data_IF_321551070954
#
_entry.id   IF_321551070954
#
_cell.length_a   1.000
_cell.length_b   1.000
_cell.length_c   1.000
_cell.angle_alpha   90.00
_cell.angle_beta   90.00
_cell.angle_gamma   90.00
#
_symmetry.space_group_name_H-M   'P 1'
#
loop_
_entity.id
_entity.type
_entity.pdbx_description
1 polymer ?
#
# COMPACT_ATOMS: atom_id res chain seq x y z
N UNK A 1 82.59 8.04 -5.08
CA UNK A 1 81.76 7.44 -4.52
C UNK A 1 81.08 8.24 -3.75
N UNK A 2 79.72 8.98 -4.08
CA UNK A 2 78.87 9.70 -3.72
C UNK A 2 77.88 8.11 -2.71
N UNK A 3 77.92 8.71 -0.94
CA UNK A 3 77.45 7.47 -0.35
C UNK A 3 75.93 7.96 -0.27
N UNK A 4 74.89 7.18 -0.91
CA UNK A 4 73.43 7.50 -0.53
C UNK A 4 73.56 7.61 1.00
N UNK A 5 72.59 8.71 1.16
CA UNK A 5 72.11 9.05 2.32
C UNK A 5 70.40 9.05 2.84
N UNK A 6 70.01 7.38 3.12
CA UNK A 6 68.55 6.82 3.49
C UNK A 6 68.52 7.67 4.43
N UNK A 7 67.19 8.43 5.20
CA UNK A 7 66.66 8.96 6.19
C UNK A 7 65.93 8.00 6.75
N UNK A 8 66.16 7.80 7.90
CA UNK A 8 65.68 6.90 8.51
C UNK A 8 64.14 7.22 8.57
N UNK A 9 62.79 7.12 8.02
CA UNK A 9 61.78 7.42 8.30
C UNK A 9 61.33 7.12 9.62
N UNK A 10 59.71 7.44 10.02
CA UNK A 10 58.73 6.78 11.16
C UNK A 10 58.61 5.87 11.01
N UNK A 11 58.19 4.85 11.80
CA UNK A 11 57.39 4.09 12.25
C UNK A 11 55.69 4.63 12.46
N UNK A 12 54.59 3.85 11.84
CA UNK A 12 53.68 3.96 12.43
C UNK A 12 53.16 2.45 12.98
N UNK A 13 52.49 2.79 13.95
CA UNK A 13 52.00 1.59 15.06
C UNK A 13 50.33 2.10 14.75
N UNK A 14 49.38 0.71 14.62
CA UNK A 14 48.19 1.09 14.69
C UNK A 14 47.73 0.84 15.71
N UNK A 15 47.72 -0.05 16.92
CA UNK A 15 47.06 -0.03 18.29
C UNK A 15 46.94 1.72 18.87
N UNK A 16 48.59 2.03 19.42
CA UNK A 16 48.61 3.79 19.87
C UNK A 16 48.24 4.52 18.80
N UNK A 17 48.19 4.54 17.57
CA UNK A 17 48.25 5.94 16.12
C UNK A 17 48.94 6.67 16.56
N UNK A 18 50.16 6.31 17.22
CA UNK A 18 51.79 7.58 16.94
C UNK A 18 52.50 7.30 15.86
N UNK A 19 52.83 7.90 15.60
CA UNK A 19 54.33 7.73 15.17
C UNK A 19 55.69 7.75 15.99
N UNK A 20 55.99 6.94 15.61
CA UNK A 20 57.64 6.19 16.57
C UNK A 20 58.89 6.54 15.47
N UNK A 21 60.15 7.01 15.85
CA UNK A 21 61.21 6.27 15.28
C UNK A 21 61.45 5.30 14.86
N UNK A 22 62.12 5.17 13.20
CA UNK A 22 62.40 3.59 13.10
C UNK A 22 63.89 3.09 13.69
N UNK A 23 63.96 3.23 14.92
CA UNK A 23 65.12 3.39 15.76
C UNK A 23 64.90 1.40 16.13
N UNK A 24 65.44 0.26 16.33
CA UNK A 24 64.90 -1.22 16.56
C UNK A 24 64.73 -0.95 17.82
N UNK A 25 65.89 -0.52 18.65
CA UNK A 25 65.20 -0.09 20.19
C UNK A 25 64.17 0.85 20.98
N UNK A 26 63.89 1.82 20.17
CA UNK A 26 62.91 2.42 20.59
C UNK A 26 61.01 1.83 19.93
N UNK A 27 61.34 1.35 18.64
CA UNK A 27 60.25 0.23 18.84
C UNK A 27 60.22 -0.83 19.49
N UNK A 28 61.00 -1.60 19.92
CA UNK A 28 61.00 -2.28 20.72
C UNK A 28 60.19 -1.60 22.45
N UNK A 29 60.27 -1.02 22.64
CA UNK A 29 60.18 -0.17 23.88
C UNK A 29 58.92 0.10 23.76
N UNK A 30 58.59 0.64 22.74
CA UNK A 30 56.84 1.19 22.41
C UNK A 30 56.45 0.03 22.62
N UNK A 31 56.74 -1.25 21.98
CA UNK A 31 56.06 -2.28 21.60
C UNK A 31 55.60 -3.33 23.17
N UNK A 32 57.27 -3.12 24.02
CA UNK A 32 57.05 -3.38 25.28
C UNK A 32 56.41 -2.75 26.53
N UNK A 33 56.05 -1.08 25.88
CA UNK A 33 55.26 -0.66 26.80
C UNK A 33 53.65 -0.92 27.09
N UNK A 34 53.11 -0.61 28.29
CA UNK A 34 52.04 -0.87 28.83
C UNK A 34 50.96 -0.32 28.40
N UNK A 35 50.91 0.92 27.30
CA UNK A 35 50.38 1.55 26.82
C UNK A 35 49.62 1.21 25.29
N UNK A 36 51.11 0.30 24.94
CA UNK A 36 50.48 -0.53 23.75
C UNK A 36 49.82 -1.72 24.33
N UNK A 37 50.50 -2.51 24.98
CA UNK A 37 49.57 -3.73 25.54
C UNK A 37 48.09 -3.71 25.96
N UNK A 38 47.79 -2.49 26.36
CA UNK A 38 46.55 -2.01 27.43
C UNK A 38 45.73 -1.84 25.87
N UNK A 39 46.35 -1.51 24.88
CA UNK A 39 45.39 -0.81 23.32
C UNK A 39 45.34 -2.43 22.66
N UNK A 40 45.91 -3.11 22.64
CA UNK A 40 45.81 -4.47 21.88
C UNK A 40 45.00 -5.26 22.86
N UNK A 41 45.30 -5.57 24.12
CA UNK A 41 44.23 -6.05 25.32
C UNK A 41 42.51 -5.44 24.88
N UNK A 42 42.31 -4.14 24.80
CA UNK A 42 41.30 -3.38 24.98
C UNK A 42 40.64 -4.02 23.14
N UNK A 43 41.48 -3.87 21.99
CA UNK A 43 41.24 -3.86 20.86
C UNK A 43 40.86 -5.63 20.74
N UNK A 44 41.29 -6.58 21.45
CA UNK A 44 41.07 -7.90 21.47
C UNK A 44 39.53 -8.41 22.32
N UNK A 45 39.50 -7.57 23.49
CA UNK A 45 38.57 -7.26 24.25
C UNK A 45 37.53 -7.19 23.73
N UNK A 46 37.26 -6.38 22.79
CA UNK A 46 36.06 -5.30 21.94
C UNK A 46 35.96 -6.24 20.93
N UNK A 47 36.99 -7.01 20.02
CA UNK A 47 36.59 -8.00 19.25
C UNK A 47 35.81 -8.87 19.35
N UNK A 48 35.77 -9.40 20.62
CA UNK A 48 35.44 -10.84 21.69
C UNK A 48 33.69 -10.52 21.81
N UNK A 49 33.30 -8.79 21.98
CA UNK A 49 32.50 -8.44 22.16
C UNK A 49 31.54 -8.50 21.60
N UNK A 50 31.62 -7.92 20.52
CA UNK A 50 31.31 -7.65 19.07
C UNK A 50 30.88 -8.94 18.49
N UNK A 51 31.65 -9.90 18.08
CA UNK A 51 31.70 -11.39 18.09
C UNK A 51 30.37 -11.70 18.82
N UNK A 52 30.19 -11.58 20.28
CA UNK A 52 29.40 -12.06 20.93
C UNK A 52 28.05 -11.39 20.52
N UNK A 53 28.00 -9.98 20.69
CA UNK A 53 26.71 -9.18 19.78
C UNK A 53 26.32 -9.40 18.69
N UNK A 54 27.34 -10.05 17.50
CA UNK A 54 26.65 -10.11 16.21
C UNK A 54 26.02 -11.41 16.21
N UNK A 55 26.88 -12.65 17.36
CA UNK A 55 25.46 -14.10 17.41
C UNK A 55 24.67 -13.61 17.69
N UNK A 56 24.31 -12.88 19.05
CA UNK A 56 23.46 -12.50 19.58
C UNK A 56 21.86 -11.96 18.56
N UNK A 57 22.78 -10.89 17.75
CA UNK A 57 21.72 -10.28 16.67
C UNK A 57 21.52 -11.38 15.41
N UNK A 58 22.09 -12.37 15.10
CA UNK A 58 21.70 -12.82 14.20
C UNK A 58 20.80 -14.03 14.34
N UNK A 59 21.46 -14.70 16.00
CA UNK A 59 19.85 -15.60 16.51
C UNK A 59 18.76 -14.71 16.95
N UNK A 60 18.58 -13.64 17.27
CA UNK A 60 17.17 -12.83 17.19
C UNK A 60 17.10 -12.88 15.58
N UNK A 61 17.86 -12.87 14.45
CA UNK A 61 16.89 -12.44 13.26
C UNK A 61 16.37 -13.99 12.57
N UNK A 62 17.80 -14.76 12.97
CA UNK A 62 16.97 -16.41 12.78
C UNK A 62 15.41 -16.48 13.54
N UNK A 63 15.31 -16.02 14.51
CA UNK A 63 14.18 -16.26 15.36
C UNK A 63 12.95 -15.62 14.77
N UNK A 64 13.17 -14.11 14.51
CA UNK A 64 12.06 -13.18 13.62
C UNK A 64 11.62 -13.91 12.29
N UNK A 65 12.97 -14.21 11.75
CA UNK A 65 12.61 -15.06 10.43
C UNK A 65 11.83 -16.23 10.29
N UNK A 66 11.85 -16.97 11.21
CA UNK A 66 11.40 -18.51 11.77
C UNK A 66 9.91 -18.13 12.21
N UNK A 67 9.71 -16.77 12.76
CA UNK A 67 8.28 -16.95 12.64
C UNK A 67 7.68 -15.85 11.61
N UNK A 68 8.45 -15.16 10.50
CA UNK A 68 7.49 -14.84 9.61
C UNK A 68 7.10 -15.98 8.61
N UNK A 69 8.14 -16.71 8.11
CA UNK A 69 7.70 -17.94 7.91
C UNK A 69 6.80 -19.07 8.36
N UNK A 70 6.80 -19.37 9.53
CA UNK A 70 5.57 -19.63 9.98
C UNK A 70 4.21 -19.35 9.71
N UNK A 71 3.93 -17.75 10.23
CA UNK A 71 3.09 -16.97 9.78
C UNK A 71 2.82 -16.86 8.35
N UNK A 72 3.54 -16.93 7.30
CA UNK A 72 3.52 -16.58 6.02
C UNK A 72 3.31 -18.31 5.73
N UNK A 73 3.49 -19.15 5.94
CA UNK A 73 3.07 -20.80 6.56
C UNK A 73 1.64 -20.86 6.15
N UNK A 74 1.28 -20.53 7.39
CA UNK A 74 -0.06 -20.31 7.78
C UNK A 74 -1.25 -19.07 6.92
N UNK A 75 -0.95 -18.55 6.69
CA UNK A 75 -1.68 -17.47 5.88
C UNK A 75 -2.09 -18.23 4.14
N UNK A 76 -0.76 -18.60 3.76
CA UNK A 76 -0.81 -19.43 2.21
C UNK A 76 -1.95 -20.73 2.87
N UNK A 77 -1.74 -21.25 3.90
CA UNK A 77 -2.78 -22.88 4.15
C UNK A 77 -3.70 -22.36 3.92
N UNK A 78 -4.25 -21.05 4.66
CA UNK A 78 -6.17 -20.71 4.42
C UNK A 78 -6.25 -20.26 3.17
N UNK A 79 -5.15 -19.18 2.37
CA UNK A 79 -5.65 -18.90 1.50
C UNK A 79 -6.05 -20.10 0.23
N UNK A 80 -4.86 -20.84 0.31
CA UNK A 80 -5.14 -22.83 -0.38
C UNK A 80 -6.25 -23.10 0.27
N UNK A 81 -6.96 -22.96 1.16
CA UNK A 81 -8.04 -23.38 1.32
C UNK A 81 -9.12 -22.68 1.02
N UNK A 82 -9.18 -21.54 1.50
CA UNK A 82 -10.30 -20.13 0.69
C UNK A 82 -10.38 -20.78 -0.79
N UNK A 83 -9.33 -20.57 -1.52
CA UNK A 83 -9.45 -20.98 -3.16
C UNK A 83 -10.12 -22.33 -2.98
N UNK A 84 -9.40 -23.74 -2.56
CA UNK A 84 -10.44 -24.73 -2.37
C UNK A 84 -12.18 -24.87 -2.38
N UNK A 85 -12.31 -23.75 -1.46
CA UNK A 85 -13.59 -23.99 -0.82
C UNK A 85 -14.34 -23.10 -2.02
N UNK A 86 -13.75 -21.96 -2.22
CA UNK A 86 -14.84 -21.12 -3.50
C UNK A 86 -14.58 -22.05 -4.85
N UNK A 87 -13.28 -22.72 -4.90
CA UNK A 87 -13.50 -23.76 -6.20
C UNK A 87 -15.08 -24.93 -6.18
N UNK A 88 -15.15 -25.75 -4.60
CA UNK A 88 -15.39 -26.28 -4.18
C UNK A 88 -17.67 -25.82 -4.12
N UNK A 89 -17.31 -24.66 -3.99
CA UNK A 89 -18.65 -23.62 -3.93
C UNK A 89 -19.37 -23.42 -4.96
N UNK A 90 -18.41 -22.79 -6.39
CA UNK A 90 -18.62 -22.85 -7.47
C UNK A 90 -18.83 -24.06 -8.10
N UNK A 91 -18.35 -25.25 -7.79
CA UNK A 91 -18.33 -26.54 -8.25
C UNK A 91 -20.00 -27.04 -7.64
N UNK A 92 -19.86 -26.45 -6.09
CA UNK A 92 -21.62 -27.31 -6.28
C UNK A 92 -22.63 -26.55 -6.58
N UNK A 93 -22.34 -25.05 -7.34
CA UNK A 93 -23.00 -24.39 -7.87
C UNK A 93 -23.35 -24.51 -9.46
N UNK A 94 -22.85 -25.85 -10.04
CA UNK A 94 -22.61 -26.39 -11.16
C UNK A 94 -23.32 -27.60 -11.30
N UNK A 95 -23.92 -28.08 -9.94
CA UNK A 95 -24.93 -29.13 -9.83
C UNK A 95 -26.15 -28.58 -10.22
N UNK A 96 -26.78 -28.83 -11.00
CA UNK A 96 -28.69 -29.14 -11.17
C UNK A 96 -29.81 -27.70 -11.69
N UNK A 97 -28.96 -26.29 -12.35
CA UNK A 97 -29.81 -25.36 -12.67
C UNK A 97 -29.63 -25.10 -14.37
N UNK A 98 -30.41 -25.32 -15.40
CA UNK A 98 -30.66 -24.95 -16.42
C UNK A 98 -29.56 -25.17 -17.39
N UNK A 99 -28.69 -25.99 -17.57
CA UNK A 99 -28.01 -25.95 -18.94
C UNK A 99 -28.60 -26.14 -20.17
N UNK A 100 -28.72 -25.29 -20.86
CA UNK A 100 -29.46 -24.99 -22.04
C UNK A 100 -29.05 -26.13 -22.75
N UNK A 101 -29.95 -27.99 -23.33
CA UNK A 101 -29.17 -28.74 -23.39
C UNK A 101 -29.50 -28.33 -25.10
N UNK A 102 -28.70 -27.54 -25.68
CA UNK A 102 -28.18 -27.73 -26.93
C UNK A 102 -27.94 -29.71 -27.80
N UNK A 103 -28.76 -29.38 -28.30
CA UNK A 103 -28.68 -31.05 -29.22
C UNK A 103 -28.46 -31.10 -30.01
N UNK A 104 -27.10 -31.49 -30.54
CA UNK A 104 -26.83 -31.91 -31.94
C UNK A 104 -27.77 -32.75 -33.05
N UNK A 105 -28.34 -32.39 -34.02
CA UNK A 105 -29.06 -33.11 -34.66
C UNK A 105 -28.14 -33.51 -35.93
N UNK A 106 -27.85 -34.87 -35.94
CA UNK A 106 -26.46 -35.06 -36.87
C UNK A 106 -26.86 -35.20 -38.43
N UNK A 107 -28.32 -34.79 -38.56
CA UNK A 107 -28.82 -35.15 -40.14
C UNK A 107 -29.00 -33.78 -40.19
N UNK A 108 -29.33 -32.65 -39.77
CA UNK A 108 -29.10 -31.18 -40.07
C UNK A 108 -27.82 -30.20 -40.01
N UNK A 109 -26.86 -31.18 -39.38
CA UNK A 109 -25.47 -30.77 -39.30
C UNK A 109 -24.93 -29.73 -38.08
N UNK A 110 -26.62 -29.16 -37.29
CA UNK A 110 -26.96 -27.73 -36.61
C UNK A 110 -27.68 -28.69 -34.94
N UNK A 111 -27.15 -27.63 -34.10
CA UNK A 111 -27.71 -27.21 -32.99
C UNK A 111 -28.69 -26.82 -32.55
N UNK A 112 -29.84 -27.73 -31.96
CA UNK A 112 -31.00 -27.28 -31.66
C UNK A 112 -31.18 -27.14 -30.01
N UNK A 113 -31.76 -25.90 -29.95
CA UNK A 113 -31.85 -25.41 -28.57
C UNK A 113 -33.75 -25.72 -28.17
N UNK A 114 -33.80 -26.39 -27.10
CA UNK A 114 -35.60 -26.87 -27.03
C UNK A 114 -36.01 -25.74 -26.24
N UNK A 115 -34.94 -24.72 -25.46
CA UNK A 115 -35.38 -23.79 -24.70
C UNK A 115 -36.06 -22.64 -25.01
N UNK A 116 -35.40 -22.57 -26.09
CA UNK A 116 -35.10 -20.99 -27.05
C UNK A 116 -35.70 -21.32 -28.24
N UNK A 117 -36.23 -22.28 -28.92
CA UNK A 117 -36.55 -22.58 -30.45
C UNK A 117 -35.73 -22.31 -31.29
N UNK A 118 -33.92 -21.91 -31.29
CA UNK A 118 -32.94 -21.84 -31.98
C UNK A 118 -32.23 -23.05 -32.39
N UNK A 119 -32.10 -22.35 -33.86
CA UNK A 119 -30.79 -23.68 -34.63
C UNK A 119 -29.32 -23.05 -34.36
N UNK A 120 -28.22 -23.29 -34.41
CA UNK A 120 -26.96 -22.54 -34.02
C UNK A 120 -26.43 -23.80 -34.73
N UNK A 121 -25.50 -22.98 -35.93
CA UNK A 121 -24.52 -23.92 -36.56
C UNK A 121 -23.01 -23.26 -36.13
N UNK A 122 -22.05 -24.10 -35.89
CA UNK A 122 -21.13 -24.63 -35.35
C UNK A 122 -20.09 -23.82 -36.59
N UNK A 123 -20.21 -23.91 -37.39
CA UNK A 123 -19.61 -23.90 -39.15
C UNK A 123 -19.75 -21.93 -39.17
N UNK A 124 -20.90 -21.43 -39.13
CA UNK A 124 -20.59 -20.12 -39.36
C UNK A 124 -21.01 -19.08 -38.29
N UNK A 125 -21.38 -19.68 -37.03
CA UNK A 125 -21.66 -18.97 -35.82
C UNK A 125 -23.00 -18.39 -35.41
N UNK A 126 -23.52 -18.30 -36.59
CA UNK A 126 -24.62 -17.85 -36.88
C UNK A 126 -25.73 -18.64 -36.23
N UNK A 127 -27.14 -17.94 -35.79
CA UNK A 127 -28.25 -18.17 -34.96
C UNK A 127 -29.66 -18.03 -35.70
N UNK A 128 -30.46 -19.32 -35.87
CA UNK A 128 -31.38 -19.14 -37.02
C UNK A 128 -32.42 -19.75 -35.94
N UNK A 129 -33.83 -18.69 -36.11
CA UNK A 129 -35.08 -19.38 -35.46
C UNK A 129 -36.20 -19.28 -36.19
N UNK A 130 -36.89 -19.80 -36.41
CA UNK A 130 -38.49 -19.35 -37.38
C UNK A 130 -39.13 -18.15 -37.13
N UNK A 131 -38.87 -17.93 -36.14
CA UNK A 131 -39.72 -15.79 -36.14
C UNK A 131 -38.44 -15.23 -36.55
N UNK A 132 -37.50 -15.40 -36.74
CA UNK A 132 -36.42 -14.49 -37.19
C UNK A 132 -36.39 -14.91 -38.85
N UNK A 133 -36.45 -15.95 -39.40
CA UNK A 133 -36.71 -16.31 -40.58
C UNK A 133 -35.41 -16.34 -41.35
N UNK A 134 -34.38 -15.78 -40.62
CA UNK A 134 -32.88 -15.23 -41.31
C UNK A 134 -31.82 -15.66 -40.12
N UNK A 135 -30.81 -16.07 -40.95
CA UNK A 135 -29.46 -16.25 -40.33
C UNK A 135 -28.73 -15.01 -39.23
N UNK A 136 -29.05 -14.67 -38.24
CA UNK A 136 -28.55 -14.04 -37.45
C UNK A 136 -27.98 -14.24 -36.29
N UNK A 137 -26.78 -12.70 -35.93
CA UNK A 137 -25.79 -12.87 -34.51
C UNK A 137 -26.39 -13.38 -33.91
N UNK A 138 -25.56 -13.83 -32.70
CA UNK A 138 -26.16 -14.18 -31.24
C UNK A 138 -27.22 -12.93 -30.37
N UNK A 139 -26.20 -11.76 -30.55
CA UNK A 139 -27.05 -10.43 -29.96
C UNK A 139 -28.59 -9.99 -30.67
N UNK A 140 -28.42 -10.58 -31.84
CA UNK A 140 -29.39 -9.67 -32.94
C UNK A 140 -30.58 -11.04 -32.47
N UNK A 141 -30.30 -12.33 -32.33
CA UNK A 141 -31.20 -13.34 -32.12
C UNK A 141 -31.77 -13.37 -30.81
N UNK A 142 -31.29 -13.42 -29.74
CA UNK A 142 -31.28 -12.72 -28.06
C UNK A 142 -32.21 -11.50 -28.04
N UNK A 143 -32.06 -10.53 -28.96
CA UNK A 143 -32.93 -9.09 -28.92
C UNK A 143 -34.32 -9.13 -29.75
N UNK A 144 -34.75 -10.47 -29.56
CA UNK A 144 -36.01 -10.58 -31.00
C UNK A 144 -37.18 -10.89 -29.70
N UNK A 145 -38.07 -9.78 -29.28
CA UNK A 145 -38.80 -9.61 -27.85
C UNK A 145 -39.85 -11.22 -27.95
N UNK A 146 -39.88 -11.89 -28.66
CA UNK A 146 -40.43 -13.07 -28.60
C UNK A 146 -39.97 -13.95 -27.59
N UNK A 147 -38.92 -14.12 -27.62
CA UNK A 147 -38.07 -15.02 -26.99
C UNK A 147 -37.88 -14.49 -25.71
N UNK A 148 -37.79 -13.46 -25.00
CA UNK A 148 -38.00 -12.97 -24.08
C UNK A 148 -39.55 -13.26 -22.88
N UNK A 149 -40.44 -13.44 -23.48
CA UNK A 149 -41.40 -14.33 -22.92
C UNK A 149 -41.30 -15.62 -22.52
N UNK A 150 -40.28 -16.59 -22.88
CA UNK A 150 -40.13 -17.63 -22.36
C UNK A 150 -39.13 -17.87 -21.27
N UNK A 151 -38.43 -16.82 -21.23
CA UNK A 151 -37.34 -16.46 -19.28
C UNK A 151 -38.91 -15.93 -18.98
N UNK A 152 -38.94 -16.93 -17.82
CA UNK A 152 -40.00 -16.14 -17.17
C UNK A 152 -39.02 -15.31 -16.20
N UNK A 153 -39.64 -14.16 -16.36
CA UNK A 153 -39.54 -12.86 -15.13
C UNK A 153 -40.35 -13.14 -13.92
N UNK A 154 -40.66 -12.66 -12.71
CA UNK A 154 -41.17 -12.61 -11.58
C UNK A 154 -40.96 -10.84 -11.61
N UNK A 155 -42.66 -10.33 -12.11
CA UNK A 155 -42.40 -8.91 -11.57
C UNK A 155 -43.68 -8.53 -10.51
N UNK A 156 -43.59 -8.38 -9.28
CA UNK A 156 -44.51 -7.90 -8.24
C UNK A 156 -45.11 -6.79 -8.25
N UNK A 157 -46.22 -6.76 -9.30
CA UNK A 157 -47.49 -5.28 -9.16
C UNK A 157 -47.87 -5.15 -7.73
N UNK A 158 -48.27 -3.44 -8.53
CA UNK A 158 -49.43 -2.76 -7.75
C UNK A 158 -48.83 -1.39 -6.49
N UNK A 159 -49.19 -0.58 -6.02
CA UNK A 159 -50.67 -0.11 -6.78
C UNK A 159 -50.16 1.55 -6.34
N UNK A 160 -50.91 2.64 -7.49
CA UNK A 160 -51.54 4.22 -7.04
C UNK A 160 -52.97 3.95 -6.77
N UNK A 161 -53.58 4.99 -6.77
CA UNK A 161 -54.00 6.30 -6.83
C UNK A 161 -54.27 7.77 -5.92
N UNK A 162 -54.83 8.92 -6.11
CA UNK A 162 -55.17 9.24 -7.49
C UNK A 162 -56.11 10.74 -7.62
N UNK A 163 -55.43 11.72 -7.94
CA UNK A 163 -56.84 12.98 -8.56
C UNK A 163 -56.40 14.22 -7.68
N UNK A 164 -56.54 15.75 -7.89
CA UNK A 164 -57.08 16.41 -9.04
C UNK A 164 -57.04 17.50 -9.24
N UNK A 165 -56.84 18.34 -10.48
CA UNK A 165 -57.23 19.51 -11.36
C UNK A 165 -56.93 20.94 -10.08
N UNK A 166 -56.56 21.97 -10.87
CA UNK A 166 -57.10 23.53 -11.15
C UNK A 166 -56.34 24.59 -11.92
N UNK A 167 -56.69 25.58 -12.28
CA UNK A 167 -55.69 26.57 -12.53
C UNK A 167 -55.18 27.66 -12.08
N UNK A 168 -54.61 28.77 -12.25
CA UNK A 168 -53.58 29.61 -11.61
C UNK A 168 -54.68 30.97 -11.73
N UNK A 169 -53.93 32.11 -11.45
CA UNK A 169 -52.98 32.63 -11.31
C UNK A 169 -52.83 34.14 -10.58
N UNK A 170 -51.61 34.51 -10.27
CA UNK A 170 -51.00 35.88 -9.74
C UNK A 170 -51.36 36.74 -8.86
N UNK A 171 -50.29 36.84 -7.94
CA UNK A 171 -49.92 38.50 -7.28
C UNK A 171 -49.44 38.50 -5.73
N UNK A 172 -48.17 38.67 -5.50
CA UNK A 172 -47.48 39.74 -4.70
C UNK A 172 -47.87 39.00 -3.04
N UNK A 173 -46.70 39.37 -2.70
CA UNK A 173 -45.96 40.14 -1.12
C UNK A 173 -46.28 39.59 0.25
N UNK A 174 -45.08 39.38 0.80
CA UNK A 174 -44.47 39.62 2.17
C UNK A 174 -44.78 38.85 3.50
N UNK A 175 -44.17 37.68 4.10
CA UNK A 175 -44.30 37.76 5.38
C UNK A 175 -43.47 36.38 6.26
N UNK A 176 -43.17 36.33 7.11
CA UNK A 176 -41.78 35.63 7.28
C UNK A 176 -42.30 34.19 8.34
N UNK A 177 -41.21 33.49 8.31
CA UNK A 177 -40.63 32.21 9.12
C UNK A 177 -40.97 30.91 8.77
N UNK A 178 -39.34 30.23 8.84
CA UNK A 178 -39.42 28.83 9.30
C UNK A 178 -40.02 27.43 8.91
N UNK A 179 -38.86 26.86 8.40
CA UNK A 179 -38.51 25.38 8.33
C UNK A 179 -38.63 24.74 7.51
N UNK A 180 -38.04 23.67 6.73
CA UNK A 180 -37.40 22.45 6.68
C UNK A 180 -38.40 22.14 4.68
N UNK A 181 -37.68 21.72 3.89
CA UNK A 181 -37.36 20.46 3.37
C UNK A 181 -36.51 20.28 2.32
N UNK A 182 -36.26 18.90 2.48
CA UNK A 182 -34.95 18.95 0.91
C UNK A 182 -34.93 18.52 0.00
N UNK A 183 -34.83 18.06 -0.94
CA UNK A 183 -34.63 17.50 -2.15
C UNK A 183 -33.30 16.08 -2.54
N UNK A 184 -33.01 15.94 -3.71
CA UNK A 184 -33.02 14.27 -3.67
C UNK A 184 -31.48 14.08 -3.84
N UNK A 185 -30.99 12.15 -3.67
CA UNK A 185 -29.85 11.91 -3.42
C UNK A 185 -29.09 11.81 -4.49
N UNK A 186 -27.73 12.29 -4.88
CA UNK A 186 -26.89 12.11 -5.88
C UNK A 186 -25.50 10.59 -5.55
N UNK A 187 -24.50 10.67 -6.75
CA UNK A 187 -24.23 9.45 -6.88
C UNK A 187 -22.89 9.35 -5.42
N UNK A 188 -22.57 7.64 -5.84
CA UNK A 188 -21.98 6.77 -5.32
C UNK A 188 -20.10 7.37 -4.80
N UNK A 189 -19.55 7.06 -4.08
CA UNK A 189 -18.53 6.09 -3.71
C UNK A 189 -17.30 7.11 -2.96
N UNK A 190 -17.13 6.30 -1.32
CA UNK A 190 -16.07 5.32 -1.10
C UNK A 190 -16.03 5.16 0.76
N UNK A 191 -16.18 3.94 0.78
CA UNK A 191 -15.49 3.54 2.00
C UNK A 191 -14.48 3.88 2.54
N UNK A 192 -15.06 4.52 4.02
CA UNK A 192 -13.92 4.92 5.16
C UNK A 192 -13.03 3.56 5.95
N UNK A 193 -11.54 3.41 5.78
CA UNK A 193 -10.94 2.95 6.88
C UNK A 193 -10.50 3.79 7.99
N UNK A 194 -10.78 3.39 9.12
CA UNK A 194 -10.29 4.05 10.55
C UNK A 194 -10.91 2.90 11.38
N UNK A 195 -9.54 2.11 12.33
CA UNK A 195 -9.45 2.95 13.21
C UNK A 195 -7.73 2.50 13.99
N UNK A 196 -7.25 4.03 14.51
CA UNK A 196 -5.96 3.85 15.13
C UNK A 196 -4.84 2.72 15.90
N UNK A 197 -4.11 3.32 15.72
CA UNK A 197 -2.73 3.21 17.10
C UNK A 197 -1.48 3.96 17.20
N UNK A 198 -1.45 5.25 17.88
CA UNK A 198 0.14 5.78 17.96
C UNK A 198 0.88 4.52 18.84
N UNK A 199 2.38 4.95 17.63
CA UNK A 199 3.66 4.92 19.08
C UNK A 199 4.49 6.04 19.00
N UNK A 200 5.45 6.57 19.91
CA UNK A 200 6.20 7.55 19.83
C UNK A 200 7.35 6.77 19.76
N UNK A 201 8.70 7.66 19.19
CA UNK A 201 9.71 7.32 19.39
C UNK A 201 10.81 8.11 19.52
N UNK A 202 11.63 8.07 20.63
CA UNK A 202 12.61 8.86 21.40
C UNK A 202 13.78 9.23 20.36
N UNK A 203 14.17 10.67 20.36
CA UNK A 203 15.34 11.37 20.25
C UNK A 203 16.64 10.42 20.75
N UNK A 204 17.28 9.87 20.15
CA UNK A 204 18.70 9.82 20.66
C UNK A 204 19.64 10.65 20.18
N UNK A 205 20.37 10.90 21.10
CA UNK A 205 21.53 12.24 21.17
C UNK A 205 22.77 11.78 20.83
N UNK A 206 23.50 11.78 19.74
CA UNK A 206 24.65 11.49 19.55
C UNK A 206 25.53 12.73 19.22
N UNK A 207 26.38 13.73 19.89
CA UNK A 207 27.58 14.74 20.01
C UNK A 207 28.30 13.92 19.07
N UNK A 208 28.69 14.64 17.98
CA UNK A 208 29.89 14.44 17.15
C UNK A 208 31.00 15.57 17.05
N UNK A 209 32.22 15.15 18.23
CA UNK A 209 32.99 16.23 17.99
C UNK A 209 33.43 16.78 16.48
N UNK A 210 34.28 17.86 16.59
CA UNK A 210 35.18 17.79 15.41
C UNK A 210 36.18 17.23 15.39
N UNK A 211 36.49 17.20 13.94
CA UNK A 211 38.02 17.18 12.93
C UNK A 211 38.03 17.35 11.56
N UNK A 212 38.69 18.18 11.37
CA UNK A 212 39.25 18.49 10.16
C UNK A 212 39.47 18.36 8.80
N UNK A 213 39.19 18.43 7.62
CA UNK A 213 38.35 18.47 6.64
C UNK A 213 39.74 17.43 5.65
N UNK A 214 39.36 16.61 4.93
CA UNK A 214 39.73 16.44 3.31
C UNK A 214 38.33 17.14 2.79
N UNK A 215 38.72 17.75 1.86
CA UNK A 215 37.72 18.60 1.14
C UNK A 215 37.03 17.49 -0.24
N UNK A 216 35.69 17.04 0.43
CA UNK A 216 35.02 16.54 -0.87
C UNK A 216 34.24 17.93 -0.83
N UNK A 217 34.52 18.54 -2.13
CA UNK A 217 33.30 20.14 -2.75
C UNK A 217 31.55 19.38 -2.15
N UNK A 218 31.34 20.15 -1.30
CA UNK A 218 30.36 20.20 -1.03
C UNK A 218 29.07 19.69 -2.21
N UNK A 219 28.67 18.80 -2.49
CA UNK A 219 27.84 18.45 -3.62
C UNK A 219 26.57 19.64 -3.70
N UNK A 220 26.65 21.05 -4.84
CA UNK A 220 26.03 21.63 -5.15
C UNK A 220 24.35 20.83 -5.09
N UNK A 221 23.65 21.36 -4.12
CA UNK A 221 22.24 21.32 -4.46
C UNK A 221 22.05 21.83 -5.69
N UNK A 222 21.00 21.16 -6.50
CA UNK A 222 21.14 21.06 -7.42
C UNK A 222 19.37 22.30 -7.78
N UNK A 223 19.57 22.94 -8.52
CA UNK A 223 18.24 24.08 -8.41
C UNK A 223 16.99 23.55 -8.40
N UNK A 224 17.05 22.07 -8.92
CA UNK A 224 16.03 21.11 -8.43
C UNK A 224 15.28 20.93 -7.27
N UNK A 225 16.61 20.06 -6.50
CA UNK A 225 16.99 19.99 -5.09
C UNK A 225 16.17 20.95 -4.41
N UNK A 226 16.75 22.18 -4.58
CA UNK A 226 15.97 23.15 -3.65
C UNK A 226 15.30 23.98 -3.77
N UNK A 227 14.47 23.60 -5.18
CA UNK A 227 12.76 23.63 -5.29
C UNK A 227 11.84 22.46 -4.61
N UNK A 228 12.60 21.32 -4.64
CA UNK A 228 11.83 20.60 -4.25
C UNK A 228 11.80 20.75 -2.21
N UNK A 229 12.97 21.32 -1.86
CA UNK A 229 12.57 21.05 -0.02
C UNK A 229 12.02 22.58 -0.19
N UNK A 230 11.88 23.61 -0.93
CA UNK A 230 11.06 24.67 -0.65
C UNK A 230 9.68 24.61 -0.99
N UNK A 231 9.54 23.66 -1.86
CA UNK A 231 7.96 23.05 -1.93
C UNK A 231 7.22 22.39 -0.85
N UNK A 232 8.23 21.48 -0.35
CA UNK A 232 8.07 21.36 1.13
C UNK A 232 7.63 21.49 2.20
N UNK A 233 8.70 22.52 2.21
CA UNK A 233 8.92 23.63 3.27
C UNK A 233 7.08 24.45 3.46
N UNK A 234 7.27 24.96 2.13
CA UNK A 234 5.25 25.66 1.89
C UNK A 234 4.23 24.90 1.96
N UNK A 235 4.48 23.41 1.51
CA UNK A 235 3.22 22.31 2.33
C UNK A 235 3.31 22.57 3.79
N UNK A 236 4.28 21.97 4.29
CA UNK A 236 4.22 22.04 5.93
C UNK A 236 3.58 23.42 6.76
N UNK A 237 4.14 24.71 6.07
CA UNK A 237 3.50 25.84 6.19
C UNK A 237 2.14 26.36 5.79
N UNK A 238 1.12 25.75 4.99
CA UNK A 238 0.19 25.50 4.73
C UNK A 238 -0.49 24.29 5.65
N UNK A 239 -0.33 23.51 6.08
CA UNK A 239 -0.91 22.38 6.82
C UNK A 239 -0.35 23.27 8.88
N UNK A 240 0.09 23.58 9.20
CA UNK A 240 0.50 25.03 10.05
C UNK A 240 -0.49 25.91 10.16
N UNK A 241 -0.95 26.18 9.01
CA UNK A 241 -1.77 27.68 8.69
C UNK A 241 -2.86 26.78 9.06
N UNK A 242 -3.36 25.78 9.12
CA UNK A 242 -4.60 25.17 8.96
C UNK A 242 -4.94 24.80 10.11
N UNK A 243 -3.88 24.50 11.08
CA UNK A 243 -3.65 23.84 11.99
C UNK A 243 -3.58 24.78 13.29
N UNK A 244 -2.89 26.17 13.01
CA UNK A 244 -2.85 27.28 14.08
C UNK A 244 -4.31 27.37 15.09
N UNK A 245 -5.13 27.84 13.78
CA UNK A 245 -6.08 27.68 14.84
C UNK A 245 -7.22 27.10 15.47
N UNK A 246 -7.25 25.40 14.98
CA UNK A 246 -6.99 24.51 15.88
C UNK A 246 -6.43 24.34 17.11
N UNK A 247 -5.25 24.67 17.07
CA UNK A 247 -4.82 24.58 18.17
C UNK A 247 -4.98 25.99 19.47
N UNK A 248 -5.88 26.96 18.75
CA UNK A 248 -6.53 27.77 19.64
C UNK A 248 -7.47 27.14 20.97
N UNK A 249 -8.23 26.03 20.36
CA UNK A 249 -9.07 25.23 21.32
C UNK A 249 -8.76 24.71 22.41
N UNK A 250 -7.68 24.74 22.81
CA UNK A 250 -7.13 24.45 24.34
C UNK A 250 -6.44 25.26 24.90
N UNK A 251 -7.64 26.02 25.47
CA UNK A 251 -7.23 27.36 26.63
C UNK A 251 -8.10 26.83 27.76
N UNK A 252 -7.28 26.36 28.45
CA UNK A 252 -8.47 25.75 29.90
C UNK A 252 -8.99 27.34 30.41
N UNK A 253 -10.31 26.81 30.45
CA UNK A 253 -10.64 28.34 31.39
C UNK A 253 -10.75 28.00 32.11
N UNK A 254 -10.03 28.08 33.13
CA UNK A 254 -9.80 28.35 35.15
C UNK A 254 -9.23 29.06 35.21
N UNK A 255 -9.06 29.85 36.15
CA UNK A 255 -8.57 30.77 37.42
C UNK A 255 -9.23 32.11 37.23
N UNK A 256 -10.91 32.23 37.79
CA UNK A 256 -10.59 33.03 39.05
C UNK A 256 -10.86 34.38 39.37
N UNK A 257 -11.94 34.94 39.28
CA UNK A 257 -11.97 36.32 40.03
C UNK A 257 -11.41 36.16 41.07
N UNK A 258 -10.73 37.69 41.54
CA UNK A 258 -10.67 38.67 42.45
C UNK A 258 -10.82 40.45 42.22
N UNK A 259 -12.14 40.40 42.16
CA UNK A 259 -12.60 41.98 43.48
C UNK A 259 -14.06 42.64 43.35
#
# INVERSE_FOLDING_TARGET
MTEYWVSQGNKWCDFCKIYISNNPSSIRNHELGQRHKDNVAKKLADMRKEKVAKEKEEKEAERALLQIEAKAKRSYQKDVASFQEARDARAFDVEDDGQEKWQYNSTSGYYYNQSNGFYYDANSGFYYSDAIGKWVSQEEAYANPQFLSNAGYKETILKRPGSTSGAGPATENKGADKSQNGPPPGPVVSASLNPMRSVKGARSSVSVGKRKRQEEKPRAISAQEAAALKAREAARKRVEEREKPLLGLYRPQCLLEPH
#
